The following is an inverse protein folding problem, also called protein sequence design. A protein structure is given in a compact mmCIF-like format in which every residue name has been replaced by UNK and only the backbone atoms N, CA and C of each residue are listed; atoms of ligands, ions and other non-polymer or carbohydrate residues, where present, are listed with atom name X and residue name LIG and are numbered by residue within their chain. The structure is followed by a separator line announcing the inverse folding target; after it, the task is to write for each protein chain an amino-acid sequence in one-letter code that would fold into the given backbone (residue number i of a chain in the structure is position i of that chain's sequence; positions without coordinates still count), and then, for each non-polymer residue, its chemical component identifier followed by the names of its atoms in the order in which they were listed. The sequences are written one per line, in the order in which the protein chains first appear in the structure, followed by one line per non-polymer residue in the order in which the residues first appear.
data_IF_639358520526
#
_entry.id   IF_639358520526
#
_cell.length_a   1.000
_cell.length_b   1.000
_cell.length_c   1.000
_cell.angle_alpha   90.00
_cell.angle_beta   90.00
_cell.angle_gamma   90.00
#
_symmetry.space_group_name_H-M   'P 1'
#
loop_
_entity.id
_entity.type
_entity.pdbx_description
1 polymer ?
#
# COMPACT_ATOMS: atom_id res chain seq x y z
N UNK A 1 5.86 14.51 -12.90
CA UNK A 1 5.99 14.24 -11.78
C UNK A 1 5.56 15.01 -10.17
N UNK A 2 4.61 14.42 -9.21
CA UNK A 2 4.74 16.04 -8.21
C UNK A 2 5.58 14.82 -6.87
N UNK A 3 6.13 15.71 -6.00
CA UNK A 3 7.08 15.37 -5.08
C UNK A 3 6.19 15.25 -3.93
N UNK A 4 6.50 14.58 -2.99
CA UNK A 4 5.99 15.05 -1.10
C UNK A 4 6.66 14.38 -0.18
N UNK A 5 6.86 15.24 1.07
CA UNK A 5 7.99 13.80 2.13
C UNK A 5 6.70 13.07 2.66
N UNK A 6 7.24 11.96 2.91
CA UNK A 6 6.90 11.09 3.98
C UNK A 6 6.67 11.90 4.97
N UNK A 7 5.58 12.06 5.19
CA UNK A 7 5.34 13.08 7.06
C UNK A 7 6.35 13.88 6.86
N UNK A 8 7.10 14.24 8.40
CA UNK A 8 8.26 14.82 9.15
C UNK A 8 9.37 14.37 8.07
N UNK A 9 9.34 13.72 7.53
CA UNK A 9 10.52 12.99 7.03
C UNK A 9 11.39 13.98 6.47
N UNK A 10 12.01 14.09 6.12
CA UNK A 10 12.95 14.69 4.32
C UNK A 10 13.22 14.03 3.65
N UNK A 11 12.58 12.63 3.54
CA UNK A 11 12.32 12.01 2.48
C UNK A 11 11.31 12.16 1.54
N UNK A 12 11.93 12.60 0.38
CA UNK A 12 10.95 13.23 -0.87
C UNK A 12 10.21 11.81 -1.49
N UNK A 13 9.38 11.36 -1.85
CA UNK A 13 8.95 10.68 -2.83
C UNK A 13 7.45 10.86 -3.80
N UNK A 14 7.66 10.51 -4.91
CA UNK A 14 6.29 10.47 -5.56
C UNK A 14 5.24 10.16 -5.44
N UNK A 15 4.27 10.97 -6.00
CA UNK A 15 2.76 11.10 -5.62
C UNK A 15 2.17 9.29 -6.33
N UNK A 16 2.87 8.87 -7.40
CA UNK A 16 2.64 7.98 -7.77
C UNK A 16 3.35 7.07 -6.90
N UNK A 17 3.43 5.37 -6.30
CA UNK A 17 4.44 4.35 -5.98
C UNK A 17 4.18 3.26 -6.74
N UNK A 18 5.20 2.93 -7.69
CA UNK A 18 5.51 1.33 -8.47
C UNK A 18 4.67 0.29 -7.24
N UNK A 19 3.63 -0.01 -7.15
CA UNK A 19 3.60 -1.90 -6.75
C UNK A 19 3.98 -2.85 -7.26
N UNK A 20 4.59 -3.47 -6.70
CA UNK A 20 5.09 -4.56 -7.51
C UNK A 20 4.71 -6.12 -7.50
N UNK A 21 3.25 -6.04 -6.41
CA UNK A 21 2.81 -7.42 -5.87
C UNK A 21 2.39 -8.50 -7.55
N UNK A 22 2.23 -8.14 -8.17
CA UNK A 22 1.67 -8.18 -9.40
C UNK A 22 3.02 -9.40 -10.43
N UNK A 23 3.84 -8.60 -10.04
CA UNK A 23 5.75 -9.00 -10.71
C UNK A 23 5.85 -10.60 -10.48
N UNK A 24 6.45 -10.95 -11.60
CA UNK A 24 6.90 -12.63 -11.07
C UNK A 24 5.38 -13.68 -11.20
N UNK A 25 4.01 -12.78 -11.28
CA UNK A 25 3.14 -13.90 -10.96
C UNK A 25 2.13 -13.40 -12.40
N UNK A 26 1.13 -12.25 -12.73
CA UNK A 26 0.41 -11.66 -13.92
C UNK A 26 1.17 -11.01 -14.62
N UNK A 27 2.94 -10.19 -14.08
CA UNK A 27 3.41 -9.43 -14.90
C UNK A 27 4.92 -10.08 -14.82
N UNK A 28 4.61 -10.55 -16.09
CA UNK A 28 6.04 -11.29 -16.83
C UNK A 28 7.57 -9.73 -16.69
N UNK A 29 8.99 -10.21 -16.98
CA UNK A 29 9.90 -9.28 -16.87
C UNK A 29 9.74 -8.60 -17.69
N UNK A 30 9.68 -9.06 -19.03
CA UNK A 30 9.30 -7.98 -20.63
C UNK A 30 8.75 -6.56 -19.77
N UNK A 31 7.42 -7.05 -19.58
CA UNK A 31 6.36 -6.83 -19.03
C UNK A 31 6.87 -5.26 -18.16
N UNK A 32 6.99 -6.06 -17.06
CA UNK A 32 7.45 -5.28 -16.02
C UNK A 32 8.54 -4.39 -15.94
N UNK A 33 9.57 -4.41 -16.83
CA UNK A 33 10.92 -3.52 -17.37
C UNK A 33 10.39 -2.39 -18.43
N UNK A 34 9.42 -2.68 -18.98
CA UNK A 34 8.48 -1.80 -19.82
C UNK A 34 7.78 -0.75 -18.57
N UNK A 35 7.43 -1.23 -17.48
CA UNK A 35 6.30 -0.37 -16.15
C UNK A 35 7.81 0.59 -15.85
N UNK A 36 8.73 -0.59 -15.00
CA UNK A 36 9.92 0.26 -14.03
C UNK A 36 10.55 1.28 -15.84
N UNK A 37 11.00 1.38 -16.40
CA UNK A 37 11.81 2.26 -17.30
C UNK A 37 10.51 3.38 -17.51
N UNK A 38 9.20 3.08 -17.91
CA UNK A 38 8.74 4.33 -18.17
C UNK A 38 8.48 5.01 -17.12
N UNK A 39 8.21 4.20 -15.55
CA UNK A 39 8.00 5.13 -14.09
C UNK A 39 9.13 5.36 -13.90
N UNK A 40 10.12 4.92 -14.21
CA UNK A 40 11.72 6.22 -14.68
C UNK A 40 11.77 7.09 -14.86
N UNK A 41 11.30 7.20 -16.28
CA UNK A 41 11.16 8.57 -17.69
C UNK A 41 10.27 9.24 -17.19
N UNK A 42 9.13 8.78 -16.46
CA UNK A 42 8.33 10.23 -16.11
C UNK A 42 8.72 10.31 -14.52
N UNK A 43 10.16 10.47 -14.22
CA UNK A 43 9.80 10.79 -13.01
C UNK A 43 9.80 9.96 -11.47
N UNK A 44 9.09 8.91 -10.98
CA UNK A 44 8.54 7.76 -10.29
C UNK A 44 9.64 7.11 -9.73
N UNK A 45 9.67 8.02 -8.51
CA UNK A 45 11.17 7.17 -7.69
C UNK A 45 10.80 6.34 -6.39
N UNK A 46 9.53 5.94 -6.16
CA UNK A 46 8.90 5.55 -5.15
C UNK A 46 8.65 3.99 -5.51
N UNK A 47 9.11 2.37 -5.27
CA UNK A 47 8.89 1.39 -5.72
C UNK A 47 8.91 0.84 -4.23
N UNK A 48 7.75 -0.27 -4.56
CA UNK A 48 7.39 -0.96 -3.06
C UNK A 48 6.70 -2.34 -3.48
N UNK A 49 8.14 -3.28 -2.59
CA UNK A 49 7.80 -5.02 -2.90
C UNK A 49 7.63 -5.57 -1.25
N UNK A 50 7.54 -6.72 -1.78
CA UNK A 50 7.74 -7.67 -0.14
C UNK A 50 8.20 -8.85 -0.65
N UNK A 51 8.62 -9.11 0.68
CA UNK A 51 9.02 -10.65 0.69
C UNK A 51 8.28 -11.83 0.26
N UNK A 52 7.29 -11.56 0.80
CA UNK A 52 6.08 -12.52 0.51
C UNK A 52 5.30 -12.47 -0.90
N UNK A 53 5.47 -11.31 -1.79
CA UNK A 53 4.97 -11.56 -3.13
C UNK A 53 5.60 -12.58 -4.04
N UNK A 54 4.68 -13.27 -4.58
CA UNK A 54 5.30 -14.12 -5.64
C UNK A 54 6.44 -14.83 -4.77
N UNK A 55 6.38 -15.61 -3.67
CA UNK A 55 7.49 -15.87 -2.87
C UNK A 55 8.72 -15.94 -2.72
N UNK A 56 8.98 -14.11 -3.46
CA UNK A 56 10.41 -13.43 -3.21
C UNK A 56 10.51 -13.49 -4.69
N UNK A 57 9.98 -13.78 -5.62
CA UNK A 57 9.99 -13.73 -6.85
C UNK A 57 9.98 -12.27 -7.38
N UNK A 58 8.70 -11.64 -6.78
CA UNK A 58 8.91 -10.39 -7.03
C UNK A 58 10.05 -9.61 -6.97
N UNK A 59 10.58 -9.54 -5.54
CA UNK A 59 11.71 -9.10 -4.98
C UNK A 59 12.90 -9.01 -6.21
N UNK A 60 13.30 -10.61 -6.53
CA UNK A 60 14.26 -11.21 -7.37
C UNK A 60 14.08 -10.37 -8.45
N UNK A 61 12.72 -10.15 -9.16
CA UNK A 61 12.45 -9.68 -10.35
C UNK A 61 12.92 -7.66 -10.40
N UNK A 62 12.23 -7.33 -9.13
CA UNK A 62 12.99 -5.62 -8.67
C UNK A 62 14.37 -5.65 -8.51
N UNK A 63 15.11 -6.60 -8.06
CA UNK A 63 16.41 -6.54 -8.03
C UNK A 63 17.35 -6.60 -9.42
N UNK A 64 16.82 -7.01 -10.52
CA UNK A 64 17.36 -7.39 -12.14
C UNK A 64 16.80 -5.91 -12.21
N UNK A 65 15.34 -5.22 -12.30
CA UNK A 65 15.14 -4.28 -13.18
C UNK A 65 15.74 -2.91 -12.79
N UNK A 66 16.15 -2.97 -11.39
CA UNK A 66 16.93 -2.08 -10.42
C UNK A 66 18.61 -1.83 -10.76
N UNK A 67 19.21 -2.65 -11.40
CA UNK A 67 20.72 -2.82 -11.47
C UNK A 67 20.65 -1.73 -12.71
N UNK A 68 22.02 -0.94 -12.01
CA UNK A 68 22.47 0.28 -12.90
C UNK A 68 21.17 1.74 -12.51
N UNK A 69 20.04 1.44 -11.78
CA UNK A 69 19.28 2.53 -11.49
C UNK A 69 19.30 2.52 -10.05
N UNK A 70 19.76 1.86 -9.15
CA UNK A 70 19.17 1.61 -7.78
C UNK A 70 19.18 3.22 -6.97
N UNK A 71 19.95 4.22 -7.26
CA UNK A 71 20.01 5.12 -6.29
C UNK A 71 18.80 6.31 -6.90
N UNK A 72 18.13 5.88 -7.86
CA UNK A 72 17.09 6.89 -8.22
C UNK A 72 15.76 6.26 -7.67
N UNK A 73 16.00 5.14 -7.00
CA UNK A 73 14.52 4.47 -5.80
C UNK A 73 14.42 4.43 -4.55
N UNK A 74 13.15 4.97 -3.98
CA UNK A 74 13.04 5.24 -2.75
C UNK A 74 12.49 3.52 -2.80
N UNK A 75 13.27 2.70 -2.91
CA UNK A 75 13.12 0.88 -2.18
C UNK A 75 12.42 0.84 -1.14
N UNK A 76 11.52 -0.12 -0.87
CA UNK A 76 10.49 -0.71 0.14
C UNK A 76 10.06 -2.18 -0.21
N UNK A 77 10.28 -2.54 0.75
CA UNK A 77 9.95 -4.00 1.32
C UNK A 77 9.30 -4.09 2.00
N UNK A 78 8.76 -5.60 2.69
CA UNK A 78 7.91 -5.93 4.18
C UNK A 78 8.39 -6.76 4.57
N UNK A 79 8.20 -7.22 5.85
CA UNK A 79 8.76 -8.75 6.85
C UNK A 79 7.22 -8.87 7.51
N UNK A 80 6.79 -9.92 7.36
CA UNK A 80 5.93 -10.69 8.90
C UNK A 80 4.88 -11.40 8.37
N UNK A 81 4.70 -11.18 7.01
CA UNK A 81 3.87 -12.83 6.22
C UNK A 81 4.41 -13.61 6.54
N UNK A 82 4.19 -14.88 7.13
CA UNK A 82 4.88 -16.33 7.08
C UNK A 82 5.17 -16.53 5.80
N UNK A 83 6.52 -16.76 5.11
CA UNK A 83 7.04 -17.73 4.03
C UNK A 83 6.73 -18.73 3.72
N UNK A 84 6.68 -19.63 4.75
CA UNK A 84 6.41 -21.08 4.88
C UNK A 84 5.60 -21.58 5.98
N UNK A 85 5.59 -22.88 6.22
CA UNK A 85 4.75 -23.33 7.19
C UNK A 85 6.27 -23.85 8.42
N UNK A 86 6.77 -23.74 8.58
CA UNK A 86 8.08 -23.85 9.11
C UNK A 86 8.07 -22.71 10.14
N UNK A 87 8.51 -23.54 11.62
CA UNK A 87 8.51 -22.60 12.86
C UNK A 87 9.52 -21.56 13.17
N UNK A 88 9.08 -20.32 13.28
CA UNK A 88 9.98 -19.48 12.97
C UNK A 88 10.46 -18.87 11.46
N UNK A 89 9.63 -18.79 10.51
CA UNK A 89 9.93 -18.02 9.69
C UNK A 89 8.35 -17.13 9.29
N UNK A 90 8.21 -16.55 10.01
CA UNK A 90 6.91 -15.59 10.30
C UNK A 90 7.31 -14.46 11.14
N UNK A 91 6.08 -14.05 11.26
CA UNK A 91 6.08 -12.79 12.28
C UNK A 91 7.32 -12.15 12.61
N UNK A 92 7.75 -11.69 14.05
CA UNK A 92 8.80 -10.93 13.94
C UNK A 92 9.44 -11.36 15.22
N UNK A 93 9.93 -12.39 15.25
CA UNK A 93 11.03 -12.67 15.89
C UNK A 93 12.39 -12.16 15.63
N UNK A 94 13.24 -11.34 16.60
CA UNK A 94 14.39 -10.96 16.26
C UNK A 94 15.59 -11.73 15.09
N UNK A 95 15.58 -12.98 15.35
CA UNK A 95 16.27 -13.92 14.19
C UNK A 95 15.64 -13.59 12.91
N UNK A 96 14.45 -14.38 13.02
CA UNK A 96 13.63 -13.85 11.98
C UNK A 96 13.85 -12.61 10.86
N UNK A 97 13.31 -11.85 11.69
CA UNK A 97 13.61 -10.11 11.13
C UNK A 97 14.89 -9.72 10.87
N UNK A 98 15.88 -10.31 11.42
CA UNK A 98 17.40 -10.18 10.55
C UNK A 98 17.95 -11.06 9.52
N UNK A 99 17.53 -12.31 9.54
CA UNK A 99 17.63 -13.26 8.28
C UNK A 99 16.43 -13.08 7.37
N UNK A 100 15.15 -12.35 7.29
CA UNK A 100 14.11 -12.24 6.16
C UNK A 100 15.07 -10.77 5.54
N UNK A 101 15.60 -9.47 6.22
CA UNK A 101 16.09 -8.71 5.83
C UNK A 101 17.07 -9.16 4.81
N UNK A 102 17.97 -9.88 5.22
CA UNK A 102 19.09 -10.15 4.89
C UNK A 102 18.85 -11.09 2.93
N UNK A 103 18.10 -11.92 3.86
CA UNK A 103 17.55 -12.31 2.48
C UNK A 103 16.76 -11.43 1.46
N UNK A 104 15.99 -10.54 1.36
CA UNK A 104 14.94 -9.80 0.94
C UNK A 104 16.70 -8.75 0.23
N UNK A 105 17.46 -8.47 0.91
CA UNK A 105 18.58 -7.34 0.13
C UNK A 105 19.05 -8.38 -0.75
N UNK A 106 19.89 -9.93 -0.79
CA UNK A 106 20.20 -11.08 -1.80
C UNK A 106 19.35 -11.21 -2.71
N UNK A 107 17.68 -11.01 -2.27
CA UNK A 107 17.36 -10.91 -3.48
C UNK A 107 16.74 -9.87 -4.92
N UNK A 108 16.69 -8.07 -4.11
CA UNK A 108 16.85 -6.80 -4.43
C UNK A 108 18.12 -6.66 -4.81
N UNK A 109 19.39 -7.30 -5.09
CA UNK A 109 20.62 -7.34 -5.06
C UNK A 109 20.78 -6.09 -4.55
N UNK A 110 20.70 -5.63 -3.12
CA UNK A 110 21.40 -4.32 -3.23
C UNK A 110 22.09 -4.74 -1.53
N UNK A 111 22.75 -3.51 -1.00
CA UNK A 111 23.19 -3.60 0.35
C UNK A 111 22.05 -2.65 1.14
N UNK A 112 21.06 -2.10 0.81
CA UNK A 112 20.49 -1.92 1.87
C UNK A 112 18.93 -1.59 1.28
N UNK A 113 17.79 -1.30 2.35
CA UNK A 113 16.26 -0.76 1.98
C UNK A 113 16.04 0.92 2.37
N UNK A 114 15.61 1.27 1.30
CA UNK A 114 15.38 2.40 1.88
C UNK A 114 13.67 2.37 3.02
N UNK A 115 13.34 1.78 2.71
CA UNK A 115 12.12 1.72 3.81
C UNK A 115 11.65 0.22 3.90
N UNK A 116 11.86 -0.25 5.37
CA UNK A 116 11.42 -1.82 5.60
C UNK A 116 10.10 -1.64 6.58
N UNK A 117 9.17 -1.99 5.98
CA UNK A 117 7.85 -2.39 6.85
C UNK A 117 7.47 -3.57 7.43
N UNK A 118 6.94 -3.58 8.49
CA UNK A 118 6.38 -3.99 9.50
C UNK A 118 4.80 -4.55 8.61
N UNK A 119 4.63 -5.72 8.03
CA UNK A 119 4.11 -5.73 6.99
C UNK A 119 2.21 -6.20 7.60
N UNK A 120 2.17 -6.40 8.69
CA UNK A 120 1.42 -6.36 9.80
C UNK A 120 1.17 -6.90 10.97
N UNK A 121 -0.21 -6.02 11.94
CA UNK A 121 -0.25 -6.22 13.36
C UNK A 121 -0.38 -7.88 13.61
N UNK A 122 0.07 -7.97 14.50
CA UNK A 122 -0.48 -9.71 15.28
C UNK A 122 -0.90 -8.96 16.90
N UNK A 123 -2.45 -9.01 17.30
CA UNK A 123 -2.95 -8.78 18.19
C UNK A 123 -1.87 -9.92 19.37
N UNK A 124 -1.75 -9.24 20.73
CA UNK A 124 -1.02 -9.56 21.57
C UNK A 124 0.28 -9.91 21.39
N UNK A 125 0.80 -9.05 20.59
CA UNK A 125 2.63 -9.26 20.04
C UNK A 125 3.14 -8.17 21.14
N UNK A 126 3.99 -8.55 21.79
CA UNK A 126 4.72 -7.61 21.98
C UNK A 126 5.45 -6.92 21.13
N UNK A 127 6.04 -5.64 21.38
CA UNK A 127 6.98 -4.67 20.32
C UNK A 127 8.21 -4.86 20.63
N UNK A 128 8.74 -4.28 21.78
CA UNK A 128 10.03 -4.59 22.24
C UNK A 128 11.07 -5.31 20.95
N UNK A 129 10.98 -6.79 21.09
CA UNK A 129 11.52 -7.52 20.19
C UNK A 129 11.63 -7.02 19.07
N UNK A 130 10.75 -6.73 18.00
CA UNK A 130 10.35 -6.66 16.57
C UNK A 130 11.23 -4.69 16.94
N UNK A 131 10.84 -3.79 17.36
CA UNK A 131 11.79 -2.58 17.49
C UNK A 131 13.39 -2.46 17.61
N UNK A 132 13.56 -3.52 18.78
CA UNK A 132 15.02 -4.02 19.08
C UNK A 132 16.01 -4.22 17.40
N UNK A 133 15.28 -5.58 16.68
CA UNK A 133 15.77 -5.91 15.57
C UNK A 133 15.70 -4.96 14.63
N UNK A 134 14.63 -3.85 14.37
CA UNK A 134 14.43 -2.51 13.76
C UNK A 134 15.74 -1.75 13.70
N UNK A 135 15.70 -1.38 14.81
CA UNK A 135 17.41 -0.83 15.73
C UNK A 135 18.55 -1.26 15.05
N UNK A 136 18.72 -2.65 15.63
CA UNK A 136 19.82 -3.18 14.85
C UNK A 136 20.40 -2.92 13.13
N UNK A 137 19.27 -3.07 12.66
CA UNK A 137 19.45 -3.10 10.85
C UNK A 137 19.14 -1.63 10.29
N UNK A 138 18.68 -0.80 11.44
CA UNK A 138 19.26 0.99 11.16
C UNK A 138 20.52 1.42 11.25
N UNK A 139 21.02 0.64 12.49
CA UNK A 139 22.91 0.83 12.72
C UNK A 139 23.78 0.42 12.02
N UNK A 140 23.40 -0.95 11.54
CA UNK A 140 24.00 -1.60 10.44
C UNK A 140 23.92 -1.14 9.07
N UNK A 141 22.94 -0.23 9.09
CA UNK A 141 23.28 0.68 7.59
C UNK A 141 21.62 -0.76 6.64
N UNK A 142 21.50 -1.60 7.27
CA UNK A 142 20.81 -2.35 6.27
C UNK A 142 19.10 -1.81 5.58
N UNK A 143 18.66 -1.18 6.15
CA UNK A 143 17.85 -0.07 6.02
C UNK A 143 17.90 0.92 6.75
N UNK A 144 17.29 2.64 5.82
CA UNK A 144 17.47 3.76 5.88
C UNK A 144 16.25 4.42 7.20
N UNK A 145 15.05 3.73 6.62
CA UNK A 145 13.72 4.27 7.38
C UNK A 145 12.98 2.72 7.47
N UNK A 146 11.79 3.35 8.71
CA UNK A 146 11.10 1.68 8.68
C UNK A 146 9.54 2.24 8.76
N UNK A 147 8.79 1.82 8.52
CA UNK A 147 7.33 2.12 8.70
C UNK A 147 6.37 0.63 9.13
N UNK A 148 5.02 1.21 8.74
CA UNK A 148 4.20 -0.03 9.45
C UNK A 148 3.13 -0.31 8.39
N UNK A 149 2.60 -1.79 8.09
CA UNK A 149 1.47 -1.52 7.82
C UNK A 149 0.60 -2.45 8.25
N UNK A 150 -1.06 -2.48 7.87
CA UNK A 150 -2.23 -2.72 8.65
C UNK A 150 -2.39 -2.57 10.29
N UNK A 151 -1.47 -1.75 10.76
CA UNK A 151 -1.16 -1.57 11.81
C UNK A 151 -2.68 -0.16 13.13
N UNK A 152 -3.53 -0.92 13.94
CA UNK A 152 -4.17 0.77 14.01
C UNK A 152 -3.36 1.43 15.05
N UNK A 153 -4.09 2.53 14.98
CA UNK A 153 -3.72 4.03 15.11
C UNK A 153 -2.70 4.20 16.45
N UNK A 154 -3.86 3.38 17.29
CA UNK A 154 -3.13 3.12 19.14
C UNK A 154 -1.80 2.38 19.29
N UNK A 155 -1.60 1.54 18.30
CA UNK A 155 -0.64 0.82 17.89
C UNK A 155 0.64 1.18 17.15
N UNK A 156 0.26 2.09 16.42
CA UNK A 156 0.99 2.96 15.93
C UNK A 156 1.97 4.25 17.14
N UNK A 157 0.50 4.75 17.78
CA UNK A 157 1.23 5.53 19.11
C UNK A 157 2.20 4.86 20.01
N UNK A 158 2.03 3.46 20.21
CA UNK A 158 2.93 2.65 21.02
C UNK A 158 4.43 2.50 20.46
N UNK A 159 4.36 2.12 19.29
CA UNK A 159 5.86 2.23 18.58
C UNK A 159 6.36 3.30 18.49
N UNK A 160 5.72 4.42 18.66
CA UNK A 160 6.28 5.53 18.66
C UNK A 160 6.53 5.94 20.18
N UNK A 161 6.20 5.73 20.75
CA UNK A 161 6.46 6.20 21.89
C UNK A 161 7.83 5.22 22.89
N UNK A 162 7.88 3.59 22.34
CA UNK A 162 9.00 2.65 22.51
C UNK A 162 10.18 3.00 22.02
N UNK A 163 10.11 3.96 20.86
CA UNK A 163 10.96 4.01 19.80
C UNK A 163 11.95 5.10 20.37
N UNK A 164 10.95 6.42 21.05
CA UNK A 164 11.51 7.53 22.23
C UNK A 164 12.37 6.99 23.00
N UNK A 165 11.63 5.79 23.81
CA UNK A 165 12.45 5.12 24.83
C UNK A 165 13.28 4.14 24.79
N UNK A 166 13.24 3.82 23.63
CA UNK A 166 15.02 3.14 23.00
C UNK A 166 15.90 4.40 22.72
N UNK A 167 15.60 5.38 22.53
CA UNK A 167 16.34 6.36 21.47
C UNK A 167 16.59 6.03 20.32
N UNK A 168 15.99 4.99 19.73
CA UNK A 168 15.84 5.06 17.99
C UNK A 168 14.98 5.67 16.96
N UNK A 169 15.24 6.20 15.73
CA UNK A 169 14.02 6.72 15.33
C UNK A 169 12.73 6.04 14.98
N UNK A 170 11.72 6.71 14.94
CA UNK A 170 10.43 6.24 15.03
C UNK A 170 10.10 5.86 13.25
N UNK A 171 8.89 5.23 13.53
CA UNK A 171 8.68 5.20 11.84
C UNK A 171 8.03 6.19 11.26
N UNK A 172 8.33 6.24 10.18
CA UNK A 172 8.48 7.47 9.06
C UNK A 172 6.97 7.09 8.59
N UNK A 173 6.53 6.36 7.90
CA UNK A 173 5.42 5.77 6.97
C UNK A 173 4.28 4.90 7.70
N UNK A 174 3.29 5.66 7.19
CA UNK A 174 2.07 4.18 7.29
C UNK A 174 1.83 4.04 6.12
N UNK A 175 1.63 2.45 5.69
CA UNK A 175 0.27 1.81 4.32
C UNK A 175 -0.70 1.15 4.87
N UNK A 176 -1.64 1.83 4.87
CA UNK A 176 -2.80 0.92 5.00
C UNK A 176 -3.80 0.60 3.68
N UNK A 177 -5.10 0.37 4.40
CA UNK A 177 -5.73 -0.13 2.83
C UNK A 177 -6.50 1.10 3.10
N UNK A 178 -6.84 1.63 2.54
CA UNK A 178 -7.47 2.82 2.00
C UNK A 178 -8.21 3.26 0.77
N UNK A 179 -9.43 3.59 0.36
CA UNK A 179 -10.41 4.02 -0.72
C UNK A 179 -11.72 4.47 -0.41
N UNK A 180 -12.75 4.98 -1.75
CA UNK A 180 -14.00 5.47 -1.61
C UNK A 180 -14.64 4.28 -1.10
N UNK A 181 -14.02 3.10 -1.28
CA UNK A 181 -15.26 1.93 -0.36
C UNK A 181 -14.66 1.50 0.85
N UNK A 182 -13.73 2.06 1.64
CA UNK A 182 -13.02 1.73 2.89
C UNK A 182 -12.06 2.81 3.54
N UNK A 183 -12.82 3.87 3.87
CA UNK A 183 -12.71 4.94 4.65
C UNK A 183 -12.16 4.66 6.32
N UNK A 184 -12.53 3.57 6.75
CA UNK A 184 -11.95 3.26 7.74
C UNK A 184 -10.85 3.67 8.62
N UNK A 185 -9.60 3.72 7.80
CA UNK A 185 -8.69 4.34 8.60
C UNK A 185 -8.61 5.89 8.90
N UNK A 186 -9.44 6.88 8.35
CA UNK A 186 -9.93 8.35 8.64
C UNK A 186 -10.47 8.15 10.44
N UNK A 187 -10.69 7.29 10.72
CA UNK A 187 -11.23 7.29 12.15
C UNK A 187 -10.03 7.39 13.28
N UNK A 188 -9.47 6.66 13.05
CA UNK A 188 -7.89 6.29 14.26
C UNK A 188 -6.54 6.20 13.33
N UNK A 189 -6.17 5.98 12.20
CA UNK A 189 -5.04 5.76 11.39
C UNK A 189 -4.73 6.63 11.10
N UNK A 190 -5.24 7.35 10.22
CA UNK A 190 -4.52 8.88 9.24
C UNK A 190 -4.23 10.36 10.46
N UNK A 191 -5.36 9.77 11.43
CA UNK A 191 -5.31 11.10 12.86
C UNK A 191 -3.88 10.80 13.62
N UNK A 192 -3.73 9.22 13.91
CA UNK A 192 -2.61 9.14 14.45
C UNK A 192 -1.19 9.40 13.66
N UNK A 193 -1.08 8.93 12.55
CA UNK A 193 -0.32 9.26 11.16
C UNK A 193 0.02 10.55 11.51
N UNK A 194 -0.97 11.95 11.02
CA UNK A 194 -0.76 13.10 11.20
C UNK A 194 -0.32 13.54 12.42
N UNK A 195 -0.85 13.03 14.02
CA UNK A 195 0.02 13.42 15.25
C UNK A 195 1.17 12.93 14.75
N UNK A 196 1.52 11.73 15.26
CA UNK A 196 2.98 11.62 15.14
C UNK A 196 3.73 11.49 13.88
N UNK A 197 3.36 12.36 12.99
CA UNK A 197 4.09 13.19 11.74
C UNK A 197 4.97 11.66 10.72
N UNK A 198 3.89 10.48 10.49
CA UNK A 198 4.11 9.34 10.00
C UNK A 198 3.65 10.30 8.51
N UNK A 199 3.93 9.67 7.13
CA UNK A 199 3.59 9.64 6.01
C UNK A 199 2.13 8.78 5.30
N UNK A 200 1.57 8.71 5.15
CA UNK A 200 0.40 8.40 4.44
C UNK A 200 0.38 7.35 2.95
N UNK A 201 0.51 6.00 2.86
CA UNK A 201 0.91 5.70 1.34
C UNK A 201 0.01 4.02 1.33
N UNK A 202 -1.06 4.38 1.41
CA UNK A 202 -2.28 3.34 0.74
C UNK A 202 -2.03 2.51 -0.28
N UNK A 203 -2.64 1.41 0.10
CA UNK A 203 -2.61 0.05 -1.06
C UNK A 203 -3.89 0.51 -1.19
N UNK A 204 -3.97 -0.36 -2.84
CA UNK A 204 -5.40 -0.49 -3.84
C UNK A 204 -6.67 0.89 -3.67
N UNK A 205 -5.81 1.88 -4.13
CA UNK A 205 -6.74 3.22 -4.14
C UNK A 205 -7.73 2.58 -5.29
N UNK A 206 -7.39 1.97 -5.82
CA UNK A 206 -9.06 1.74 -7.17
C UNK A 206 -10.17 0.05 -6.94
N UNK A 207 -9.52 0.05 -5.31
CA UNK A 207 -10.47 -1.39 -4.64
C UNK A 207 -10.23 -2.53 -5.30
N UNK A 208 -9.14 -2.61 -5.51
CA UNK A 208 -9.06 -3.94 -6.31
C UNK A 208 -9.86 -3.88 -8.14
N UNK A 209 -9.98 -3.04 -8.60
CA UNK A 209 -10.86 -2.78 -9.81
C UNK A 209 -12.44 -2.75 -9.73
N UNK A 210 -12.51 -2.72 -8.38
CA UNK A 210 -14.13 -2.38 -8.22
C UNK A 210 -14.30 -0.83 -8.98
N UNK A 211 -13.31 0.09 -8.54
CA UNK A 211 -13.51 1.69 -8.70
C UNK A 211 -12.68 1.92 -10.17
N UNK A 212 -12.97 0.83 -10.96
CA UNK A 212 -12.93 1.13 -12.29
C UNK A 212 -14.69 1.04 -13.39
N UNK A 213 -15.42 0.58 -12.24
CA UNK A 213 -17.12 1.03 -13.04
C UNK A 213 -17.33 -0.71 -14.00
N UNK A 214 -16.66 -1.04 -13.83
CA UNK A 214 -16.48 -2.30 -14.86
C UNK A 214 -17.47 -3.56 -14.42
N UNK A 215 -18.05 -3.59 -12.94
CA UNK A 215 -18.58 -4.71 -12.38
C UNK A 215 -20.06 -4.02 -11.85
N UNK A 216 -20.65 -4.91 -12.14
CA UNK A 216 -22.33 -3.88 -11.60
C UNK A 216 -23.04 -5.06 -10.74
N UNK A 217 -24.12 -4.70 -9.90
CA UNK A 217 -24.98 -5.89 -9.10
C UNK A 217 -25.43 -7.08 -10.11
N UNK A 218 -25.30 -7.82 -9.56
CA UNK A 218 -25.92 -9.08 -10.30
C UNK A 218 -25.70 -9.52 -11.97
N UNK A 219 -24.30 -8.66 -12.45
CA UNK A 219 -23.70 -9.20 -13.63
C UNK A 219 -22.93 -10.40 -13.27
N UNK A 220 -22.78 -11.23 -14.53
CA UNK A 220 -21.14 -12.02 -14.63
C UNK A 220 -20.33 -11.23 -14.63
N UNK A 221 -19.13 -11.31 -13.98
CA UNK A 221 -18.14 -10.68 -14.02
C UNK A 221 -17.09 -10.87 -15.34
N UNK A 222 -16.68 -10.27 -16.39
CA UNK A 222 -16.20 -10.37 -17.15
C UNK A 222 -14.88 -11.58 -17.34
N UNK A 223 -14.47 -12.10 -18.40
CA UNK A 223 -13.70 -13.17 -18.34
C UNK A 223 -12.33 -12.50 -18.40
N UNK A 224 -10.93 -12.97 -17.76
CA UNK A 224 -10.00 -12.51 -17.55
C UNK A 224 -9.74 -11.51 -16.29
N UNK A 225 -11.08 -10.82 -15.82
CA UNK A 225 -11.14 -10.37 -14.29
C UNK A 225 -10.61 -10.54 -13.43
N UNK A 226 -10.14 -9.68 -12.44
CA UNK A 226 -10.43 -10.26 -10.94
C UNK A 226 -11.04 -11.25 -10.35
N UNK A 227 -12.29 -10.35 -10.18
CA UNK A 227 -13.89 -11.27 -9.93
C UNK A 227 -13.91 -12.30 -10.79
N UNK A 228 -13.78 -12.43 -11.52
CA UNK A 228 -14.26 -13.50 -12.57
C UNK A 228 -13.09 -14.72 -12.75
N UNK A 229 -11.74 -14.70 -11.73
CA UNK A 229 -11.01 -15.89 -11.03
C UNK A 229 -11.43 -16.10 -9.63
N UNK A 230 -12.49 -15.12 -9.21
CA UNK A 230 -12.63 -14.88 -7.69
C UNK A 230 -11.43 -14.71 -6.63
N UNK A 231 -10.83 -13.68 -7.02
CA UNK A 231 -9.32 -13.38 -6.06
C UNK A 231 -10.19 -13.46 -4.52
N UNK A 232 -9.24 -14.40 -3.67
CA UNK A 232 -9.87 -14.09 -2.31
C UNK A 232 -9.98 -13.34 -1.93
N UNK A 233 -8.86 -12.36 -1.50
CA UNK A 233 -9.04 -11.16 -0.93
C UNK A 233 -9.92 -9.88 -1.36
N UNK A 234 -9.82 -9.45 -2.96
CA UNK A 234 -11.35 -9.40 -3.38
C UNK A 234 -12.99 -9.53 -2.92
N UNK A 235 -13.05 -10.89 -3.22
CA UNK A 235 -14.29 -11.40 -2.48
C UNK A 235 -14.39 -10.86 -1.18
N UNK A 236 -13.43 -10.80 -0.45
CA UNK A 236 -13.39 -10.74 1.30
C UNK A 236 -13.20 -9.31 1.27
N UNK A 237 -13.06 -8.80 0.22
CA UNK A 237 -12.86 -7.06 0.90
C UNK A 237 -13.88 -6.00 0.02
N UNK A 238 -14.13 -5.81 -1.41
CA UNK A 238 -14.52 -4.85 -2.01
C UNK A 238 -15.53 -5.50 -3.06
N UNK A 239 -15.86 -6.71 -2.89
CA UNK A 239 -16.43 -7.17 -3.88
C UNK A 239 -18.06 -7.23 -3.20
N UNK A 240 -18.55 -6.64 -3.01
CA UNK A 240 -20.15 -6.36 -2.13
C UNK A 240 -20.95 -5.52 -3.30
N UNK A 241 -22.13 -6.12 -2.85
CA UNK A 241 -23.41 -5.84 -3.46
C UNK A 241 -22.82 -3.58 -3.56
N UNK A 242 -23.18 -3.48 -2.05
CA UNK A 242 -23.17 -1.74 -1.46
C UNK A 242 -21.83 -1.26 -2.61
N UNK A 243 -20.95 -2.08 -2.15
CA UNK A 243 -19.39 -1.86 -2.72
C UNK A 243 -19.53 -1.28 -4.44
N UNK A 244 -20.35 -2.45 -5.22
CA UNK A 244 -20.46 -2.33 -6.75
C UNK A 244 -21.65 -0.99 -7.16
N UNK A 245 -22.98 -1.15 -6.14
CA UNK A 245 -24.33 -0.32 -6.28
C UNK A 245 -23.23 1.41 -5.93
N UNK A 246 -22.12 1.80 -5.32
CA UNK A 246 -21.85 2.95 -4.83
C UNK A 246 -20.56 2.90 -6.16
N UNK A 247 -19.82 2.40 -6.80
CA UNK A 247 -19.15 2.60 -7.56
C UNK A 247 -19.82 2.85 -9.21
N UNK A 248 -21.24 2.49 -9.38
CA UNK A 248 -22.13 2.46 -10.89
C UNK A 248 -22.24 3.95 -10.62
N UNK A 249 -22.78 4.68 -9.25
CA UNK A 249 -23.19 6.21 -8.88
C UNK A 249 -21.98 6.87 -9.52
N UNK A 250 -21.18 6.82 -8.49
CA UNK A 250 -19.88 7.20 -8.92
C UNK A 250 -19.15 7.57 -10.13
N UNK A 251 -19.26 5.87 -10.89
CA UNK A 251 -18.53 6.36 -11.90
C UNK A 251 -20.21 6.81 -13.07
N UNK A 252 -21.43 6.95 -13.03
CA UNK A 252 -22.23 7.90 -13.92
C UNK A 252 -21.73 9.72 -13.33
N UNK A 253 -20.84 9.74 -12.38
CA UNK A 253 -20.75 10.98 -12.58
C UNK A 253 -19.61 12.13 -12.57
N UNK A 254 -18.55 10.76 -12.73
CA UNK A 254 -17.58 10.67 -13.57
C UNK A 254 -17.50 11.09 -14.93
N UNK A 255 -18.67 9.96 -15.56
CA UNK A 255 -18.93 10.35 -16.85
C UNK A 255 -19.19 11.26 -17.02
N UNK A 256 -20.47 11.94 -16.18
CA UNK A 256 -21.00 13.29 -16.64
C UNK A 256 -19.32 14.45 -16.54
N UNK A 257 -18.82 14.66 -16.08
CA UNK A 257 -17.29 15.34 -16.14
C UNK A 257 -16.13 15.24 -16.59
N UNK A 258 -16.32 13.81 -17.50
CA UNK A 258 -15.19 13.64 -18.52
C UNK A 258 -14.32 13.15 -17.64
N UNK A 259 -14.47 12.06 -16.57
CA UNK A 259 -13.44 11.86 -16.39
C UNK A 259 -13.23 10.02 -15.67
N UNK A 260 -12.31 9.24 -16.11
CA UNK A 260 -12.72 7.86 -15.23
C UNK A 260 -12.66 7.70 -14.09
N UNK A 261 -13.65 6.75 -13.48
CA UNK A 261 -13.81 6.35 -12.08
C UNK A 261 -12.33 5.97 -11.42
N UNK A 262 -11.84 5.45 -11.88
CA UNK A 262 -10.21 4.86 -11.60
C UNK A 262 -9.54 6.24 -11.35
N UNK A 263 -9.30 7.41 -12.37
CA UNK A 263 -8.55 8.54 -12.00
C UNK A 263 -9.51 8.80 -10.80
N UNK A 264 -10.72 9.76 -11.17
CA UNK A 264 -11.08 9.76 -9.66
C UNK A 264 -10.89 9.43 -8.44
N UNK A 265 -11.23 8.21 -8.38
CA UNK A 265 -10.91 7.42 -7.08
C UNK A 265 -9.48 7.94 -6.39
N UNK A 266 -8.36 7.32 -7.15
CA UNK A 266 -7.01 7.78 -6.97
C UNK A 266 -6.65 8.95 -6.89
N UNK A 267 -7.14 10.09 -7.13
CA UNK A 267 -7.18 11.33 -7.45
C UNK A 267 -7.54 11.80 -5.35
N UNK A 268 -9.14 10.90 -5.42
CA UNK A 268 -9.83 11.57 -4.02
C UNK A 268 -8.61 11.09 -2.67
N UNK A 269 -8.27 10.05 -3.61
CA UNK A 269 -7.03 9.31 -2.13
C UNK A 269 -5.82 10.18 -1.99
N UNK A 270 -5.17 10.59 -2.97
CA UNK A 270 -4.51 11.85 -2.79
C UNK A 270 -4.61 13.10 -2.70
N UNK A 271 -6.10 13.62 -3.04
CA UNK A 271 -6.44 14.95 -1.99
C UNK A 271 -6.27 15.02 -0.51
N UNK A 272 -6.27 13.93 -0.27
CA UNK A 272 -6.13 13.74 1.84
C UNK A 272 -4.72 14.22 2.05
N UNK A 273 -4.81 15.44 2.93
CA UNK A 273 -3.60 15.81 3.23
C UNK A 273 -2.06 14.72 4.00
N UNK A 274 -2.95 13.87 4.73
CA UNK A 274 -2.08 12.84 5.03
C UNK A 274 -1.54 12.01 4.33
N UNK A 275 -1.69 11.60 2.91
CA UNK A 275 -1.57 10.99 2.15
C UNK A 275 -0.19 11.95 1.55
N UNK A 276 0.86 10.99 1.54
CA UNK A 276 2.39 11.20 0.79
C UNK A 276 2.27 10.77 -0.57
N UNK A 277 1.89 9.35 -0.87
CA UNK A 277 2.07 8.78 -2.06
C UNK A 277 1.00 7.38 -2.38
N UNK A 278 0.58 7.36 -3.76
CA UNK A 278 -0.55 5.67 -3.36
C UNK A 278 -0.16 4.56 -4.13
N UNK A 279 -0.30 3.67 -3.67
CA UNK A 279 0.61 2.77 -4.14
C UNK A 279 -0.15 2.43 -5.41
N UNK A 280 0.52 1.94 -6.83
CA UNK A 280 -0.65 1.92 -7.78
C UNK A 280 0.11 0.17 -8.61
N UNK A 281 -0.61 -0.62 -8.62
CA UNK A 281 -0.13 -2.18 -8.57
C UNK A 281 -0.67 -2.35 -10.10
N UNK A 282 -0.05 -2.00 -11.36
CA UNK A 282 -0.01 -2.30 -12.64
C UNK A 282 -0.14 -3.67 -12.73
N UNK A 283 -0.56 -4.37 -13.74
CA UNK A 283 -0.07 -6.00 -14.57
C UNK A 283 0.46 -5.47 -15.54
N UNK A 284 -0.06 -4.37 -16.62
CA UNK A 284 0.56 -3.85 -17.85
C UNK A 284 0.84 -2.59 -17.65
N UNK A 285 1.97 -2.57 -18.51
CA UNK A 285 2.54 -0.91 -18.82
C UNK A 285 1.16 -0.32 -19.17
N UNK A 286 0.12 -0.31 -19.84
CA UNK A 286 -1.04 0.53 -20.03
C UNK A 286 -1.53 0.54 -18.79
N UNK A 287 -1.68 0.19 -17.87
CA UNK A 287 -2.41 0.50 -16.42
C UNK A 287 -1.12 1.63 -15.88
N UNK A 288 -0.62 1.38 -15.79
CA UNK A 288 0.67 2.27 -15.09
C UNK A 288 0.31 3.42 -15.82
N UNK A 289 0.44 3.49 -16.73
CA UNK A 289 0.28 4.73 -17.79
C UNK A 289 -1.01 5.41 -17.51
N UNK A 290 -2.13 4.78 -17.24
CA UNK A 290 -3.43 5.04 -16.57
C UNK A 290 -3.38 5.93 -15.93
N UNK A 291 -2.69 5.73 -14.45
CA UNK A 291 -2.46 5.93 -13.12
C UNK A 291 -1.97 7.54 -13.19
N UNK A 292 -0.98 7.72 -14.39
CA UNK A 292 -0.81 9.38 -14.47
C UNK A 292 -2.06 9.86 -14.63
N UNK A 293 -3.35 9.44 -15.67
CA UNK A 293 -4.40 10.71 -15.56
C UNK A 293 -5.17 10.94 -13.92
N UNK A 294 -4.89 10.59 -12.92
CA UNK A 294 -5.15 10.51 -11.41
C UNK A 294 -4.42 12.36 -11.02
N UNK A 295 -2.77 12.31 -11.24
CA UNK A 295 -2.45 13.61 -10.96
C UNK A 295 -3.07 14.81 -11.25
N UNK A 296 -3.63 14.84 -12.29
CA UNK A 296 -4.49 15.91 -13.29
C UNK A 296 -6.04 16.13 -12.83
N UNK A 297 -6.73 15.25 -12.10
CA UNK A 297 -7.73 15.49 -11.09
C UNK A 297 -7.54 16.16 -10.32
N UNK A 298 -8.79 16.76 -9.97
CA UNK A 298 -9.01 18.12 -8.85
C UNK A 298 -10.07 17.64 -8.28
N UNK A 299 -10.16 17.00 -6.95
CA UNK A 299 -11.42 16.98 -6.27
C UNK A 299 -12.45 18.19 -6.03
N UNK A 300 -13.35 18.42 -6.37
CA UNK A 300 -14.42 19.43 -5.54
C UNK A 300 -14.93 19.29 -4.56
N UNK A 301 -15.32 20.61 -3.80
CA UNK A 301 -16.07 20.35 -2.66
C UNK A 301 -17.65 19.41 -2.71
N UNK A 302 -18.06 19.21 -4.53
CA UNK A 302 -18.85 18.83 -4.81
C UNK A 302 -19.00 17.12 -5.07
N UNK A 303 -17.45 17.42 -5.48
CA UNK A 303 -17.22 15.52 -4.92
C UNK A 303 -16.70 15.22 -4.20
N UNK A 304 -16.43 15.71 -2.92
CA UNK A 304 -16.19 15.13 -1.60
C UNK A 304 -17.62 15.04 -0.88
N UNK A 305 -18.86 16.17 -1.80
CA UNK A 305 -19.82 15.82 -0.75
C UNK A 305 -20.86 14.89 -1.24
N UNK A 306 -20.54 14.27 -2.28
CA UNK A 306 -21.09 13.08 -3.52
C UNK A 306 -20.60 11.64 -2.29
N UNK A 307 -19.13 11.49 -2.28
CA UNK A 307 -18.36 10.91 -1.45
C UNK A 307 -19.26 10.73 -0.50
N UNK A 308 -18.96 11.44 0.43
CA UNK A 308 -19.62 11.41 2.08
C UNK A 308 -20.99 11.09 2.17
N UNK A 309 -22.29 11.29 1.28
CA UNK A 309 -23.30 10.98 1.05
C UNK A 309 -23.30 9.39 0.71
N UNK A 310 -22.16 8.67 0.26
CA UNK A 310 -22.10 7.67 -0.28
C UNK A 310 -21.73 6.61 0.73
N UNK A 311 -20.24 7.30 1.23
CA UNK A 311 -19.64 6.41 2.72
C UNK A 311 -19.38 7.55 3.55
N UNK A 312 -19.73 7.42 4.26
CA UNK A 312 -19.79 8.27 5.37
C UNK A 312 -17.77 8.31 5.84
N UNK A 313 -17.54 9.16 6.10
CA UNK A 313 -16.23 9.51 6.68
C UNK A 313 -15.98 8.41 7.70
N UNK A 314 -14.88 7.59 7.89
CA UNK A 314 -14.42 6.70 8.74
C UNK A 314 -15.35 5.48 8.81
N UNK A 315 -15.66 4.95 7.73
CA UNK A 315 -16.56 4.22 7.69
C UNK A 315 -16.41 2.97 6.19
N UNK A 316 -16.62 1.98 6.14
CA UNK A 316 -16.79 1.30 4.96
C UNK A 316 -18.29 1.24 4.03
N UNK A 317 -17.68 1.40 2.84
CA UNK A 317 -19.60 0.90 2.09
C UNK A 317 -20.20 0.29 2.45
N UNK A 318 -20.00 -1.11 3.16
CA UNK A 318 -21.22 -2.23 3.76
C UNK A 318 -21.29 -1.56 5.66
N UNK A 319 -22.32 -1.14 5.50
CA UNK A 319 -22.32 -0.79 7.06
C UNK A 319 -21.88 -2.54 8.23
N UNK A 320 -21.26 -2.29 9.06
CA UNK A 320 -20.78 -3.15 10.01
C UNK A 320 -19.61 -4.43 9.63
N UNK A 321 -19.29 -3.71 8.43
CA UNK A 321 -17.69 -4.54 7.52
C UNK A 321 -16.93 -4.30 8.69
N UNK A 322 -16.14 -5.39 8.84
CA UNK A 322 -14.52 -5.27 9.33
C UNK A 322 -13.54 -6.64 7.73
N UNK A 323 -12.86 -6.39 7.70
CA UNK A 323 -11.57 -7.44 7.26
C UNK A 323 -11.19 -8.27 8.06
N UNK A 324 -11.92 -9.54 7.25
CA UNK A 324 -11.46 -10.86 8.01
C UNK A 324 -9.96 -11.54 8.31
N UNK A 325 -8.67 -10.41 7.22
CA UNK A 325 -7.46 -10.93 7.23
C UNK A 325 -7.20 -9.68 8.31
N UNK A 326 -8.17 -8.64 9.82
CA UNK A 326 -7.75 -8.27 10.49
C UNK A 326 -8.71 -8.15 11.27
N UNK A 327 -9.14 -9.11 12.17
CA UNK A 327 -10.60 -8.89 12.60
C UNK A 327 -10.32 -7.72 14.15
N UNK A 328 -11.16 -7.52 14.17
CA UNK A 328 -11.53 -6.90 15.88
C UNK A 328 -11.40 -7.86 17.25
N UNK A 329 -10.21 -7.97 18.07
CA UNK A 329 -9.87 -8.76 19.11
C UNK A 329 -10.82 -8.19 20.09
N UNK A 330 -10.99 -8.44 21.34
CA UNK A 330 -12.32 -8.35 22.26
C UNK A 330 -13.26 -9.18 22.13
N UNK A 331 -13.81 -9.91 21.23
CA UNK A 331 -14.84 -10.23 20.84
C UNK A 331 -14.77 -12.03 20.11
#
# INVERSE_FOLDING_TARGET
MQYKNLGKSPLKVSRLCLGTMMFADQTDLAEARLIVDHAHAQGCNFIDTADVYSHGKSEQMVGELLQGQRQHWVLASKVGNALSERPNEGRYSRTWMLRACEDSLQRLRTDHMDIYYLHRDYNGMALEEPLRAIEALLRDGKIRYWGVSNFRGWRIGEMVHMARQFNMPGPVVCQPYYNLLNRLPESEILEACGHHGLGVVPYSPIARGVLTGKYAPGQTPQAGSRAFRADKRMMETEFRQESLAIAQTLRAHCEAKGVSLAHFATAWVLANPHISSVIAGPRTLAQWQDYFGAIEVQITAEDEALVNSLVSPGHSSTPGYNDPAYPLAGR
#
